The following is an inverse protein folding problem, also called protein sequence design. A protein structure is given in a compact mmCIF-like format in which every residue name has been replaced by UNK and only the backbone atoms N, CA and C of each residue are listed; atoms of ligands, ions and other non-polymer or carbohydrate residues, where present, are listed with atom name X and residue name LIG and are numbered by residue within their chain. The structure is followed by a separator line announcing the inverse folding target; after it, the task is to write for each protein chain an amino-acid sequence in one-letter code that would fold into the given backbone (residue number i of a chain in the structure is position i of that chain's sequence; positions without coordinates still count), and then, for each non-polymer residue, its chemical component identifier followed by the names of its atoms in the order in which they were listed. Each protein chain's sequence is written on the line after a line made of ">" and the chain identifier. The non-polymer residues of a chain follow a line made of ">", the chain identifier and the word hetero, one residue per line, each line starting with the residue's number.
data_IF_415904505143
#
_entry.id   IF_415904505143
#
_cell.length_a   1.000
_cell.length_b   1.000
_cell.length_c   1.000
_cell.angle_alpha   90.00
_cell.angle_beta   90.00
_cell.angle_gamma   90.00
#
_symmetry.space_group_name_H-M   'P 1'
#
loop_
_entity.id
_entity.type
_entity.pdbx_description
1 polymer ?
#
# COMPACT_ATOMS: atom_id res chain seq x y z
N UNK A 1 3.89 5.60 -28.27
CA UNK A 1 4.04 6.91 -26.95
C UNK A 1 5.21 5.88 -26.99
N UNK A 2 6.52 6.92 -27.32
CA UNK A 2 7.61 6.31 -27.52
C UNK A 2 8.71 6.89 -26.78
N UNK A 3 8.51 7.72 -26.16
CA UNK A 3 9.72 8.43 -25.71
C UNK A 3 10.19 9.14 -24.19
N UNK A 4 8.79 8.46 -23.14
CA UNK A 4 9.03 8.52 -21.71
C UNK A 4 9.99 7.41 -21.65
N UNK A 5 11.12 7.93 -21.67
CA UNK A 5 12.07 7.19 -20.83
C UNK A 5 11.56 7.03 -19.76
N UNK A 6 10.63 6.09 -20.01
CA UNK A 6 10.20 4.82 -17.70
C UNK A 6 10.84 4.97 -16.62
N UNK A 7 12.42 5.04 -16.89
CA UNK A 7 13.33 4.32 -15.82
C UNK A 7 13.70 5.04 -14.83
N UNK A 8 12.91 7.24 -15.24
CA UNK A 8 13.31 8.32 -13.67
C UNK A 8 12.05 7.68 -13.18
N UNK A 9 10.47 7.45 -14.18
CA UNK A 9 9.87 7.08 -13.00
C UNK A 9 9.97 6.38 -12.35
N UNK A 10 10.34 4.56 -12.69
CA UNK A 10 11.03 3.82 -11.73
C UNK A 10 11.45 3.94 -10.67
N UNK A 11 12.66 4.86 -10.67
CA UNK A 11 13.23 4.86 -9.45
C UNK A 11 12.68 5.84 -8.71
N UNK A 12 11.70 7.19 -8.85
CA UNK A 12 10.63 7.82 -8.42
C UNK A 12 9.95 7.03 -7.80
N UNK A 13 8.92 5.89 -8.68
CA UNK A 13 7.90 5.20 -7.67
C UNK A 13 8.70 4.34 -6.31
N UNK A 14 9.94 3.80 -6.87
CA UNK A 14 10.56 2.85 -5.78
C UNK A 14 11.32 3.65 -4.52
N UNK A 15 11.81 5.16 -5.13
CA UNK A 15 11.82 5.95 -3.63
C UNK A 15 10.91 6.37 -2.76
N UNK A 16 9.64 6.57 -3.23
CA UNK A 16 8.19 6.87 -3.12
C UNK A 16 7.59 5.99 -2.61
N UNK A 17 8.52 4.85 -2.61
CA UNK A 17 7.54 3.29 -1.63
C UNK A 17 8.39 3.51 -0.77
N UNK A 18 9.76 3.30 -0.48
CA UNK A 18 10.32 3.50 0.90
C UNK A 18 10.14 5.24 1.52
N UNK A 19 9.53 6.27 1.24
CA UNK A 19 9.48 7.35 2.05
C UNK A 19 7.64 6.85 2.41
N UNK A 20 7.29 6.51 1.55
CA UNK A 20 5.73 6.22 2.36
C UNK A 20 5.77 5.43 3.32
N UNK A 21 6.17 4.44 3.59
CA UNK A 21 6.60 3.22 4.45
C UNK A 21 7.01 3.94 5.95
N UNK A 22 8.21 4.38 5.86
CA UNK A 22 8.83 5.28 6.59
C UNK A 22 7.91 6.61 7.26
N UNK A 23 6.79 7.32 6.31
CA UNK A 23 6.09 8.01 6.80
C UNK A 23 5.15 7.34 7.90
N UNK A 24 4.16 6.26 6.99
CA UNK A 24 3.13 5.28 7.62
C UNK A 24 3.29 4.88 9.16
N UNK A 25 5.02 4.52 9.24
CA UNK A 25 5.20 3.90 10.06
C UNK A 25 5.99 4.39 11.17
N UNK A 26 6.39 5.28 10.53
CA UNK A 26 7.13 6.50 11.98
C UNK A 26 8.61 5.95 12.30
N UNK A 27 9.24 4.97 11.08
CA UNK A 27 10.52 4.14 11.57
C UNK A 27 11.65 5.56 11.08
N UNK A 28 12.54 5.36 12.33
CA UNK A 28 13.94 5.98 12.23
C UNK A 28 15.05 5.20 11.01
N UNK A 29 15.89 5.70 9.96
CA UNK A 29 16.55 5.09 8.82
C UNK A 29 17.83 5.63 9.81
N UNK A 30 18.87 4.43 10.00
CA UNK A 30 19.85 4.53 10.13
C UNK A 30 20.88 5.01 9.16
N UNK A 31 22.19 5.42 8.72
CA UNK A 31 22.76 5.70 7.45
C UNK A 31 23.33 4.43 6.87
N UNK A 32 23.31 3.38 7.23
CA UNK A 32 23.47 2.02 6.46
C UNK A 32 22.10 1.77 5.70
N UNK A 33 20.80 2.09 6.43
CA UNK A 33 19.89 1.64 5.59
C UNK A 33 19.39 2.66 4.49
N UNK A 34 20.01 3.85 4.69
CA UNK A 34 19.97 5.09 3.26
C UNK A 34 21.13 4.43 2.46
N UNK A 35 22.31 3.82 2.47
CA UNK A 35 22.57 3.21 1.47
C UNK A 35 22.10 1.62 0.79
N UNK A 36 21.43 1.42 1.54
CA UNK A 36 20.69 -0.02 0.69
C UNK A 36 19.18 0.37 0.24
N UNK A 37 18.81 1.27 1.05
CA UNK A 37 17.59 2.10 -0.26
C UNK A 37 18.06 2.92 -1.10
N UNK A 38 19.19 3.21 -1.24
CA UNK A 38 19.64 3.98 -3.06
C UNK A 38 20.40 2.69 -3.43
N UNK A 39 20.76 1.34 -3.20
CA UNK A 39 21.27 0.40 -3.83
C UNK A 39 19.89 -0.28 -4.36
N UNK A 40 18.79 -0.59 -3.76
CA UNK A 40 17.83 -1.15 -4.00
C UNK A 40 16.82 0.04 -5.27
N UNK A 41 17.10 1.25 -5.46
CA UNK A 41 17.12 2.55 -6.32
C UNK A 41 17.08 2.09 -7.32
N UNK A 42 18.49 2.02 -7.63
CA UNK A 42 19.44 1.88 -8.38
C UNK A 42 19.13 0.16 -9.17
N UNK A 43 19.11 -0.45 -8.60
CA UNK A 43 18.80 -2.23 -9.33
C UNK A 43 17.25 -2.29 -9.08
N UNK A 44 16.41 -0.92 -9.10
CA UNK A 44 15.25 -1.04 -9.75
C UNK A 44 15.17 -0.99 -10.82
N UNK A 45 15.87 0.53 -10.97
CA UNK A 45 15.95 1.16 -12.59
C UNK A 45 16.27 0.60 -13.35
N UNK A 46 17.59 -0.49 -13.26
CA UNK A 46 18.15 -1.24 -13.97
C UNK A 46 17.51 -2.53 -14.81
N UNK A 47 16.84 -2.91 -13.31
CA UNK A 47 16.11 -4.52 -13.70
C UNK A 47 14.73 -3.22 -14.80
N UNK A 48 14.08 -2.39 -14.36
CA UNK A 48 13.01 -2.02 -15.07
C UNK A 48 13.35 -2.20 -16.21
N UNK A 49 14.60 -1.55 -16.65
CA UNK A 49 14.65 -1.42 -18.16
C UNK A 49 14.98 -2.89 -18.69
N UNK A 50 15.24 -3.34 -18.14
CA UNK A 50 15.64 -4.97 -18.68
C UNK A 50 13.85 -5.60 -19.17
N UNK A 51 13.76 -5.95 -17.66
CA UNK A 51 12.16 -6.17 -17.52
C UNK A 51 10.58 -5.39 -18.12
N UNK A 52 10.56 -4.02 -18.05
CA UNK A 52 9.84 -3.38 -17.66
C UNK A 52 8.95 -3.13 -16.85
N UNK A 53 7.62 -3.50 -16.89
CA UNK A 53 6.32 -3.83 -15.84
C UNK A 53 6.20 -3.92 -15.13
N UNK A 54 7.14 -5.95 -15.60
CA UNK A 54 7.41 -6.84 -14.57
C UNK A 54 8.26 -7.25 -13.69
N UNK A 55 8.90 -5.98 -13.20
CA UNK A 55 10.34 -6.03 -12.35
C UNK A 55 9.03 -5.61 -11.05
N UNK A 56 7.76 -4.84 -11.26
CA UNK A 56 7.02 -4.45 -10.30
C UNK A 56 7.09 -5.77 -8.57
N UNK A 57 6.88 -6.73 -9.11
CA UNK A 57 6.59 -7.66 -8.71
C UNK A 57 8.15 -8.29 -7.80
N UNK A 58 8.99 -8.66 -8.75
CA UNK A 58 10.69 -8.88 -8.03
C UNK A 58 11.04 -7.59 -6.94
N UNK A 59 10.91 -6.36 -7.46
CA UNK A 59 11.04 -5.74 -6.23
C UNK A 59 10.29 -5.69 -5.08
N UNK A 60 8.89 -6.19 -5.04
CA UNK A 60 8.01 -5.85 -3.93
C UNK A 60 8.28 -6.95 -2.75
N UNK A 61 8.62 -8.26 -3.30
CA UNK A 61 9.92 -9.26 -3.02
C UNK A 61 11.05 -8.94 -1.79
N UNK A 62 11.98 -8.07 -3.12
CA UNK A 62 13.17 -7.66 -2.30
C UNK A 62 13.23 -6.47 -1.17
N UNK A 63 11.95 -5.36 -1.31
CA UNK A 63 11.88 -4.43 -0.59
C UNK A 63 10.69 -5.72 0.79
N UNK A 64 10.12 -6.69 0.57
CA UNK A 64 9.94 -7.54 1.97
C UNK A 64 10.71 -7.57 2.66
N UNK A 65 11.25 -8.35 2.25
CA UNK A 65 13.00 -8.72 2.38
C UNK A 65 13.37 -7.89 3.28
N UNK A 66 13.81 -6.50 2.52
CA UNK A 66 14.62 -5.61 3.42
C UNK A 66 13.61 -4.92 5.14
N UNK A 67 12.43 -4.56 4.58
CA UNK A 67 11.97 -4.27 5.89
C UNK A 67 11.50 -5.20 6.88
N UNK A 68 11.31 -6.88 6.51
CA UNK A 68 11.48 -8.12 7.44
C UNK A 68 12.07 -7.92 8.52
N UNK A 69 13.55 -7.50 7.93
CA UNK A 69 14.66 -7.48 8.96
C UNK A 69 14.46 -6.52 9.96
N UNK A 70 13.54 -5.55 9.68
CA UNK A 70 13.34 -4.12 10.54
C UNK A 70 12.16 -4.55 11.69
N UNK A 71 11.39 -4.96 11.14
CA UNK A 71 9.44 -4.42 11.52
C UNK A 71 8.78 -6.02 11.69
N UNK A 72 9.55 -7.41 11.15
CA UNK A 72 9.05 -8.52 10.99
C UNK A 72 7.66 -8.47 10.07
N UNK A 73 6.58 -9.13 11.17
CA UNK A 73 5.48 -9.26 9.96
C UNK A 73 4.62 -8.22 9.62
N UNK A 74 4.61 -6.76 10.00
CA UNK A 74 4.08 -5.63 10.17
C UNK A 74 5.23 -5.25 8.64
N UNK A 75 6.06 -5.55 8.42
CA UNK A 75 6.26 -5.61 6.63
C UNK A 75 5.64 -5.48 5.86
N UNK A 76 5.38 -6.64 5.72
CA UNK A 76 4.18 -7.35 4.84
C UNK A 76 3.25 -6.22 4.69
N UNK A 77 2.62 -5.86 5.78
CA UNK A 77 0.95 -4.85 5.79
C UNK A 77 1.45 -3.32 5.37
N UNK A 78 2.95 -2.92 5.51
CA UNK A 78 3.46 -1.70 5.14
C UNK A 78 3.63 -1.60 3.13
N UNK A 79 4.41 -2.41 3.30
CA UNK A 79 4.76 -2.57 1.48
C UNK A 79 3.47 -2.86 0.70
N UNK A 80 2.32 -3.72 1.25
CA UNK A 80 1.46 -4.04 0.28
C UNK A 80 0.16 -2.33 0.33
N UNK A 81 0.51 -2.34 1.87
CA UNK A 81 -0.47 -1.04 1.37
C UNK A 81 0.20 0.42 0.95
N UNK A 82 1.32 0.23 0.72
CA UNK A 82 2.31 1.51 0.40
C UNK A 82 2.08 1.10 -1.44
N UNK A 83 2.14 -0.16 -1.70
CA UNK A 83 2.13 -0.42 -3.18
C UNK A 83 0.18 0.09 -3.87
N UNK A 84 -0.66 -0.34 -2.89
CA UNK A 84 -2.12 -0.10 -2.97
C UNK A 84 -2.35 1.87 -3.24
N UNK A 85 -1.42 2.13 -2.14
CA UNK A 85 -1.51 4.21 -2.32
C UNK A 85 -0.66 4.54 -3.62
N UNK A 86 0.36 3.63 -4.49
CA UNK A 86 1.03 4.21 -5.33
C UNK A 86 -0.06 3.68 -6.55
N UNK A 87 -0.40 2.60 -6.12
CA UNK A 87 -1.51 2.63 -7.34
C UNK A 87 -2.50 3.69 -7.75
N UNK A 88 -2.86 3.80 -6.07
CA UNK A 88 -4.54 5.07 -6.35
C UNK A 88 -3.73 6.55 -6.68
N UNK A 89 -2.53 6.55 -6.57
CA UNK A 89 -1.99 8.00 -7.16
C UNK A 89 -1.45 7.75 -8.55
N UNK A 90 -1.09 6.86 -9.00
CA UNK A 90 -1.03 6.89 -10.26
C UNK A 90 -2.49 7.03 -11.03
N UNK A 91 -3.73 6.41 -10.72
CA UNK A 91 -4.52 6.75 -10.85
C UNK A 91 -5.50 7.91 -10.84
N UNK A 92 -5.09 8.83 -9.50
CA UNK A 92 -5.45 10.38 -9.86
C UNK A 92 -4.82 11.02 -10.60
N UNK A 93 -3.10 10.66 -10.77
CA UNK A 93 -2.36 11.46 -11.03
C UNK A 93 -2.56 11.21 -13.08
N UNK A 94 -2.68 10.03 -13.26
CA UNK A 94 -3.05 9.96 -15.04
C UNK A 94 -4.41 11.22 -15.51
N UNK A 95 -5.78 10.84 -14.41
CA UNK A 95 -6.47 11.44 -14.72
C UNK A 95 -6.67 12.75 -14.63
N UNK A 96 -5.64 13.30 -13.73
CA UNK A 96 -5.33 14.72 -13.61
C UNK A 96 -4.37 15.17 -15.31
N UNK A 97 -3.72 14.07 -15.50
CA UNK A 97 -2.50 14.71 -16.58
C UNK A 97 -3.57 14.84 -18.26
N UNK A 98 -4.41 13.76 -18.14
CA UNK A 98 -5.43 13.31 -19.18
C UNK A 98 -5.97 15.08 -19.20
N UNK A 99 -6.95 15.77 -18.31
CA UNK A 99 -7.70 16.41 -17.98
C UNK A 99 -6.91 18.24 -18.41
N UNK A 100 -5.08 18.30 -17.29
CA UNK A 100 -4.60 19.08 -17.86
C UNK A 100 -3.78 19.12 -19.40
N UNK A 101 -3.94 18.77 -20.10
CA UNK A 101 -3.26 18.36 -21.38
C UNK A 101 -4.14 18.35 -22.34
N UNK A 102 -5.62 18.77 -21.99
CA UNK A 102 -6.22 19.79 -23.06
C UNK A 102 -6.35 21.11 -23.14
N UNK A 103 -5.64 21.69 -21.73
CA UNK A 103 -5.35 23.09 -21.42
C UNK A 103 -3.62 23.82 -21.73
N UNK A 104 -2.96 22.48 -21.91
CA UNK A 104 -0.90 22.62 -21.78
C UNK A 104 -0.85 22.31 -22.69
N UNK A 105 -0.80 22.67 -24.12
CA UNK A 105 0.40 22.10 -25.19
C UNK A 105 1.60 21.88 -25.00
N UNK A 106 2.12 21.78 -24.32
CA UNK A 106 3.52 22.17 -24.23
C UNK A 106 4.06 20.67 -23.36
N UNK A 107 4.23 19.42 -24.21
CA UNK A 107 4.32 18.22 -23.75
C UNK A 107 5.36 17.81 -22.32
N UNK A 108 6.51 18.57 -22.86
CA UNK A 108 7.67 18.64 -21.57
C UNK A 108 6.80 19.21 -20.29
N UNK A 109 6.49 20.30 -20.28
CA UNK A 109 5.96 20.99 -18.98
C UNK A 109 4.82 20.11 -18.53
N UNK A 110 4.01 19.38 -19.38
CA UNK A 110 2.67 18.89 -19.13
C UNK A 110 3.47 17.48 -18.03
N UNK A 111 4.28 16.94 -18.98
CA UNK A 111 5.13 15.36 -17.82
C UNK A 111 5.77 15.83 -16.69
N UNK A 112 6.14 17.01 -16.78
CA UNK A 112 7.16 17.77 -15.43
C UNK A 112 6.10 17.97 -14.27
N UNK A 113 4.67 18.89 -14.61
CA UNK A 113 3.78 18.96 -14.08
C UNK A 113 3.00 17.83 -13.10
N UNK A 114 3.00 16.68 -14.13
CA UNK A 114 2.24 15.43 -13.39
C UNK A 114 3.22 14.51 -12.52
N UNK A 115 4.45 14.14 -13.07
CA UNK A 115 5.39 13.83 -11.37
C UNK A 115 5.69 14.75 -10.37
N UNK A 116 5.42 15.94 -10.54
CA UNK A 116 5.26 17.24 -8.82
C UNK A 116 3.63 16.74 -9.16
N UNK A 117 3.03 16.46 -9.16
CA UNK A 117 1.27 16.23 -8.80
C UNK A 117 1.48 14.36 -8.10
N UNK A 118 1.92 13.98 -8.83
CA UNK A 118 2.23 12.26 -8.33
C UNK A 118 2.57 12.29 -6.97
N UNK A 119 4.00 13.28 -6.94
CA UNK A 119 4.63 12.78 -5.73
C UNK A 119 3.80 13.87 -4.47
N UNK A 120 3.22 14.80 -4.68
CA UNK A 120 2.47 15.20 -3.85
C UNK A 120 1.32 14.60 -3.42
N UNK A 121 0.62 14.13 -3.88
CA UNK A 121 -0.33 13.21 -3.64
C UNK A 121 -0.46 11.87 -3.00
N UNK A 122 1.15 11.14 -3.37
CA UNK A 122 1.52 10.21 -3.02
C UNK A 122 2.07 10.65 -1.03
N UNK A 123 3.26 11.49 -0.86
CA UNK A 123 2.74 12.18 -0.01
C UNK A 123 1.63 12.68 0.91
N UNK A 124 0.85 13.43 0.56
CA UNK A 124 -0.60 13.54 0.98
C UNK A 124 -1.44 12.38 1.72
N UNK A 125 -1.47 11.02 0.94
CA UNK A 125 -1.89 10.27 1.07
C UNK A 125 -1.23 8.99 2.32
N UNK A 126 0.28 9.14 2.36
CA UNK A 126 1.03 9.11 3.13
C UNK A 126 0.49 9.30 4.60
N UNK A 127 0.18 10.50 4.66
CA UNK A 127 0.66 11.34 5.62
C UNK A 127 -1.29 11.04 6.57
N UNK A 128 -2.32 10.86 5.61
CA UNK A 128 -3.64 10.32 6.18
C UNK A 128 -3.53 9.25 6.52
N UNK A 129 -2.89 7.80 5.46
CA UNK A 129 -2.75 6.58 5.95
C UNK A 129 -1.67 6.24 7.75
N UNK A 130 -0.93 7.63 8.00
CA UNK A 130 -0.06 7.50 9.52
C UNK A 130 -0.90 7.96 10.25
N UNK A 131 -2.01 8.63 9.84
CA UNK A 131 -3.30 9.42 11.06
C UNK A 131 -3.78 7.72 11.45
N UNK A 132 -4.51 7.16 10.26
CA UNK A 132 -5.51 6.45 10.53
C UNK A 132 -4.34 4.86 10.92
N UNK A 133 -3.20 4.67 10.96
CA UNK A 133 -2.44 3.67 11.47
C UNK A 133 -2.40 3.52 13.18
N UNK A 134 -1.90 5.05 13.35
CA UNK A 134 -1.41 5.50 14.29
C UNK A 134 -2.99 5.01 15.51
N UNK A 135 -4.08 5.29 14.74
CA UNK A 135 -5.74 5.09 15.40
C UNK A 135 -5.67 3.38 15.66
N UNK A 136 -4.91 3.13 15.06
CA UNK A 136 -5.62 1.63 14.32
C UNK A 136 -4.34 0.46 15.31
N UNK A 137 -3.08 1.11 16.00
CA UNK A 137 -2.15 0.35 16.53
C UNK A 137 -2.56 0.77 18.29
N UNK A 138 -3.43 2.09 18.37
CA UNK A 138 -4.19 2.00 19.87
C UNK A 138 -5.21 0.74 19.45
N UNK A 139 -5.37 0.16 18.95
CA UNK A 139 -7.56 -0.56 18.90
C UNK A 139 -6.38 -2.39 19.30
N UNK A 140 -7.05 -2.62 20.16
CA UNK A 140 -7.17 -4.18 20.57
C UNK A 140 -6.67 -5.09 19.27
N UNK A 141 -7.50 -4.42 17.83
CA UNK A 141 -7.88 -5.72 17.31
C UNK A 141 -6.47 -5.54 16.17
N UNK A 142 -5.57 -4.54 16.52
CA UNK A 142 -3.90 -4.49 15.78
C UNK A 142 -3.12 -5.11 17.03
N UNK A 143 -3.51 -6.50 17.80
CA UNK A 143 -2.82 -7.09 18.66
C UNK A 143 -2.75 -8.41 17.87
N UNK A 144 -3.98 -8.96 17.47
CA UNK A 144 -4.29 -9.74 17.09
C UNK A 144 -3.76 -10.72 16.05
N UNK A 145 -2.94 -11.97 16.40
CA UNK A 145 -1.90 -12.06 14.99
C UNK A 145 -2.69 -12.52 13.45
N UNK A 146 -4.01 -13.47 14.32
CA UNK A 146 -4.94 -13.96 13.30
C UNK A 146 -5.37 -12.75 12.01
N UNK A 147 -5.63 -11.83 12.75
CA UNK A 147 -6.56 -10.58 12.56
C UNK A 147 -5.45 -9.71 11.34
N UNK A 148 -4.18 -10.05 11.86
CA UNK A 148 -3.30 -9.44 10.84
C UNK A 148 -2.80 -10.24 9.53
N UNK A 149 -2.77 -11.34 9.73
CA UNK A 149 -2.64 -12.34 8.97
C UNK A 149 -3.78 -12.13 7.28
N UNK A 150 -4.70 -12.22 8.06
CA UNK A 150 -6.09 -12.31 7.53
C UNK A 150 -5.88 -10.99 6.15
N UNK A 151 -5.81 -9.94 6.80
CA UNK A 151 -5.85 -8.46 6.26
C UNK A 151 -4.40 -8.79 5.32
N UNK A 152 -3.38 -9.24 5.76
CA UNK A 152 -1.97 -9.49 5.08
C UNK A 152 -2.27 -10.30 3.68
N UNK A 153 -3.51 -11.22 3.52
CA UNK A 153 -3.54 -12.20 2.71
C UNK A 153 -4.94 -11.26 1.74
N UNK A 154 -5.67 -11.02 2.32
CA UNK A 154 -6.83 -9.88 1.93
C UNK A 154 -5.76 -8.74 0.91
N UNK A 155 -4.83 -7.93 1.67
CA UNK A 155 -4.18 -6.90 0.61
C UNK A 155 -3.00 -7.48 -0.35
N UNK A 156 -2.54 -8.73 0.00
CA UNK A 156 -1.93 -9.44 -1.34
C UNK A 156 -3.22 -9.96 -2.38
N UNK A 157 -3.90 -10.60 -2.57
CA UNK A 157 -4.78 -10.81 -2.76
C UNK A 157 -5.17 -9.35 -4.03
N UNK A 158 -5.48 -7.66 -3.21
CA UNK A 158 -5.99 -6.23 -3.75
C UNK A 158 -4.23 -6.41 -4.88
N UNK A 159 -3.16 -7.00 -4.18
CA UNK A 159 -2.12 -6.43 -5.12
C UNK A 159 -2.11 -7.21 -6.04
N UNK A 160 -2.32 -8.34 -6.22
CA UNK A 160 -2.40 -9.29 -7.73
C UNK A 160 -2.76 -8.54 -8.30
N UNK A 161 -4.21 -8.57 -7.88
CA UNK A 161 -5.01 -8.05 -8.71
C UNK A 161 -4.80 -6.18 -9.96
N UNK A 162 -4.15 -5.52 -8.39
CA UNK A 162 -4.14 -4.69 -9.46
C UNK A 162 -3.24 -4.70 -10.60
N UNK A 163 -1.78 -5.34 -9.80
CA UNK A 163 -0.83 -5.32 -10.61
C UNK A 163 -1.15 -6.31 -11.99
N UNK A 164 -2.36 -6.97 -12.06
CA UNK A 164 -2.78 -7.98 -13.58
C UNK A 164 -3.56 -6.42 -14.35
N UNK A 165 -4.67 -6.16 -13.73
CA UNK A 165 -4.99 -4.57 -14.09
C UNK A 165 -3.90 -3.30 -14.93
N UNK A 166 -3.56 -2.78 -13.87
CA UNK A 166 -2.37 -2.24 -14.97
C UNK A 166 -1.34 -2.96 -15.98
N UNK A 167 -1.46 -4.05 -15.66
CA UNK A 167 -0.57 -4.96 -17.24
C UNK A 167 -1.56 -4.77 -18.61
N UNK A 168 -2.94 -4.55 -18.54
CA UNK A 168 -3.84 -4.21 -19.48
C UNK A 168 -3.50 -3.04 -20.09
N UNK A 169 -3.42 -3.69 -21.58
CA UNK A 169 -3.78 -2.21 -22.59
C UNK A 169 -4.49 -1.11 -22.71
N UNK A 170 -4.27 0.01 -21.67
CA UNK A 170 -5.49 1.14 -21.57
C UNK A 170 -5.18 1.80 -23.11
N UNK A 171 -5.05 1.47 -24.08
CA UNK A 171 -4.98 2.25 -25.03
C UNK A 171 -6.57 2.78 -25.71
N UNK A 172 -7.57 2.26 -25.26
CA UNK A 172 -8.72 2.65 -25.49
C UNK A 172 -9.51 3.46 -24.39
N UNK A 173 -10.06 4.21 -24.97
CA UNK A 173 -10.65 5.91 -23.61
C UNK A 173 -11.43 4.96 -23.20
N UNK A 174 -12.28 3.69 -23.39
CA UNK A 174 -13.27 3.17 -21.98
C UNK A 174 -12.15 2.52 -21.04
N UNK A 175 -10.71 2.19 -21.11
CA UNK A 175 -10.22 2.03 -20.22
C UNK A 175 -9.91 2.31 -18.80
N UNK A 176 -9.62 3.63 -19.34
CA UNK A 176 -9.90 4.46 -17.79
C UNK A 176 -10.85 4.21 -16.81
N UNK A 177 -12.35 4.57 -17.83
CA UNK A 177 -13.67 3.94 -16.86
C UNK A 177 -14.09 2.61 -15.94
N UNK A 178 -13.46 1.77 -17.14
CA UNK A 178 -13.50 0.56 -16.49
C UNK A 178 -12.34 0.63 -15.51
N UNK A 179 -11.35 0.78 -15.42
CA UNK A 179 -9.95 1.09 -14.68
C UNK A 179 -10.89 1.87 -13.12
N UNK A 180 -11.40 3.25 -13.22
CA UNK A 180 -11.85 3.68 -11.91
C UNK A 180 -13.42 2.86 -11.40
N UNK A 181 -13.84 2.09 -12.05
CA UNK A 181 -15.08 1.04 -12.02
C UNK A 181 -14.56 0.10 -10.75
N UNK A 182 -13.21 -0.91 -11.67
CA UNK A 182 -12.78 -1.68 -10.61
C UNK A 182 -12.35 -0.91 -9.85
N UNK A 183 -11.46 -0.08 -9.47
CA UNK A 183 -10.87 0.61 -8.36
C UNK A 183 -11.53 1.09 -7.16
N UNK A 184 -12.77 1.10 -7.69
CA UNK A 184 -14.14 1.53 -6.71
C UNK A 184 -14.89 0.26 -6.00
N UNK A 185 -15.18 -0.62 -6.91
CA UNK A 185 -15.92 -1.97 -6.65
C UNK A 185 -14.74 -2.52 -5.41
N UNK A 186 -13.32 -2.62 -6.04
CA UNK A 186 -11.89 -3.29 -5.19
C UNK A 186 -12.46 -2.53 -3.80
N UNK A 187 -11.99 -1.17 -3.89
CA UNK A 187 -12.36 -0.39 -2.22
C UNK A 187 -13.94 -0.80 -1.63
N UNK A 188 -14.73 -0.64 -2.05
CA UNK A 188 -16.05 -1.00 -1.44
C UNK A 188 -15.83 -2.61 -0.94
N UNK A 189 -15.42 -3.38 -1.90
CA UNK A 189 -15.05 -5.21 -1.37
C UNK A 189 -14.03 -4.58 -0.13
N UNK A 190 -13.08 -4.18 -0.01
CA UNK A 190 -12.41 -4.43 0.93
C UNK A 190 -12.61 -3.95 2.40
N UNK A 191 -13.70 -2.79 2.21
CA UNK A 191 -14.60 -1.91 3.26
C UNK A 191 -15.03 -2.82 3.73
N UNK A 192 -16.09 -3.58 2.92
CA UNK A 192 -17.22 -4.91 3.94
C UNK A 192 -16.14 -5.85 4.36
N UNK A 193 -15.16 -6.10 3.55
CA UNK A 193 -14.57 -7.26 4.32
C UNK A 193 -13.47 -6.89 5.38
N UNK A 194 -12.94 -5.98 5.47
CA UNK A 194 -12.61 -5.34 6.82
C UNK A 194 -13.35 -5.04 7.90
N UNK A 195 -14.74 -4.84 7.49
CA UNK A 195 -15.75 -4.45 8.30
C UNK A 195 -16.34 -5.46 8.93
N UNK A 196 -16.72 -6.99 8.42
CA UNK A 196 -16.66 -7.72 8.82
C UNK A 196 -15.88 -8.77 9.71
N UNK A 197 -14.56 -8.57 9.08
CA UNK A 197 -13.68 -9.58 10.16
C UNK A 197 -13.76 -8.28 11.34
N UNK A 198 -14.10 -7.40 11.68
CA UNK A 198 -13.36 -6.29 12.30
C UNK A 198 -14.82 -6.65 13.72
N UNK A 199 -15.78 -6.71 13.21
CA UNK A 199 -17.04 -7.34 14.03
C UNK A 199 -16.83 -8.94 14.58
N UNK A 200 -16.12 -9.83 14.18
CA UNK A 200 -16.61 -10.92 14.38
C UNK A 200 -14.93 -11.04 15.01
N UNK A 201 -13.62 -10.28 15.03
CA UNK A 201 -12.71 -10.57 15.77
C UNK A 201 -13.44 -9.87 17.50
N UNK A 202 -13.65 -8.72 17.02
CA UNK A 202 -14.68 -8.05 18.10
C UNK A 202 -15.86 -9.02 19.27
N UNK A 203 -16.14 -9.78 18.41
CA UNK A 203 -16.87 -10.77 18.95
C UNK A 203 -16.40 -11.61 19.79
N UNK A 204 -15.76 -12.48 19.20
CA UNK A 204 -14.39 -13.52 19.64
C UNK A 204 -13.59 -12.88 20.97
N UNK A 205 -13.57 -11.60 20.74
CA UNK A 205 -12.40 -11.38 22.22
C UNK A 205 -13.60 -10.61 23.67
N UNK A 206 -14.77 -10.12 23.45
CA UNK A 206 -15.64 -10.07 24.34
C UNK A 206 -16.34 -11.43 24.69
N UNK A 207 -16.66 -12.60 23.68
CA UNK A 207 -16.77 -13.75 24.62
C UNK A 207 -15.65 -14.32 24.93
N UNK A 208 -14.40 -14.29 24.74
CA UNK A 208 -13.17 -14.55 26.07
C UNK A 208 -12.92 -13.80 26.90
N UNK A 209 -13.57 -12.40 27.54
CA UNK A 209 -13.66 -11.77 28.50
C UNK A 209 -14.47 -12.33 29.37
N UNK A 210 -15.59 -12.49 28.55
CA UNK A 210 -16.98 -12.93 29.37
C UNK A 210 -16.56 -14.44 29.94
N UNK A 211 -15.69 -15.19 29.54
CA UNK A 211 -15.31 -16.24 30.03
C UNK A 211 -14.89 -16.36 31.05
N UNK A 212 -13.47 -15.63 30.72
CA UNK A 212 -12.64 -15.45 31.86
C UNK A 212 -13.39 -14.69 33.42
N UNK A 213 -14.10 -13.85 32.84
CA UNK A 213 -15.13 -13.26 33.98
C UNK A 213 -16.22 -14.19 34.83
N UNK A 214 -16.69 -15.38 34.56
CA UNK A 214 -17.32 -16.51 34.82
C UNK A 214 -16.13 -17.49 35.33
N UNK A 215 -15.17 -17.64 34.89
CA UNK A 215 -14.15 -18.91 35.58
C UNK A 215 -13.48 -18.23 37.15
N UNK A 216 -13.95 -16.68 36.98
CA UNK A 216 -12.93 -16.05 38.13
C UNK A 216 -14.32 -16.13 39.00
N UNK A 217 -15.63 -15.94 38.67
CA UNK A 217 -16.55 -15.92 39.58
C UNK A 217 -16.71 -17.38 40.08
N UNK A 218 -16.96 -18.36 39.41
CA UNK A 218 -16.64 -19.82 40.20
C UNK A 218 -15.38 -19.98 41.01
N UNK A 219 -14.63 -19.86 40.64
CA UNK A 219 -12.98 -19.69 41.53
C UNK A 219 -13.49 -19.27 42.86
N UNK A 220 -14.13 -17.77 42.62
CA UNK A 220 -13.98 -17.30 43.76
C UNK A 220 -15.67 -18.15 44.44
N UNK A 221 -16.44 -18.60 44.27
CA UNK A 221 -17.58 -19.20 44.87
C UNK A 221 -17.10 -20.76 45.15
N UNK A 222 -16.34 -21.95 44.65
CA UNK A 222 -15.61 -22.64 45.14
C UNK A 222 -14.87 -22.53 46.06
N UNK A 223 -13.97 -21.76 46.69
CA UNK A 223 -13.21 -21.57 47.91
C UNK A 223 -13.81 -20.92 49.11
N UNK A 224 -15.82 -20.98 48.86
CA UNK A 224 -16.15 -20.74 49.95
C UNK A 224 -16.94 -22.06 50.25
#
# INVERSE_FOLDING_TARGET
>A
MDALNYAPYAGVQTLLLFLIIKIILDIKFNYKDYLFTSGIIILSVYTFSILGSKTLPILVVVIFIFFYKKIKLYSFLAVLISNIVLYLTNFLSVTLYLNTREIINNNSISISLHFVIFVVIAILLAYILKFLFKKLKGSYLSLNKKYITIITIVLLFSFVFFYIISQTDLSANDSLTLYAFIFVGLIIFLSILIFVLSTFTLREMKYKRNLEEIETYYEYTLRI
#
